data_IF_461169844637
#
_entry.id   IF_461169844637
#
_cell.length_a   1.000
_cell.length_b   1.000
_cell.length_c   1.000
_cell.angle_alpha   90.00
_cell.angle_beta   90.00
_cell.angle_gamma   90.00
#
_symmetry.space_group_name_H-M   'P 1'
#
loop_
_entity.id
_entity.type
_entity.pdbx_description
1 polymer ?
#
# COMPACT_ATOMS: atom_id res chain seq x y z
N UNK A 1 9.97 25.18 -23.48
CA UNK A 1 10.51 23.62 -24.04
C UNK A 1 11.24 23.16 -22.49
N UNK A 2 9.64 22.20 -22.47
CA UNK A 2 9.66 21.78 -21.05
C UNK A 2 10.37 20.05 -21.08
N UNK A 3 11.44 20.15 -21.00
CA UNK A 3 12.23 18.76 -20.50
C UNK A 3 11.83 17.58 -19.64
N UNK A 4 11.23 16.96 -20.48
CA UNK A 4 9.86 16.02 -19.67
C UNK A 4 10.98 14.67 -20.12
N UNK A 5 12.11 14.57 -18.94
CA UNK A 5 13.15 13.57 -18.60
C UNK A 5 12.32 12.04 -17.65
N UNK A 6 11.26 11.49 -19.14
CA UNK A 6 10.26 10.15 -18.60
C UNK A 6 11.57 9.17 -18.23
N UNK A 7 11.95 9.32 -17.07
CA UNK A 7 12.52 8.08 -16.07
C UNK A 7 11.95 7.11 -16.39
N UNK A 8 12.17 6.17 -17.03
CA UNK A 8 11.45 4.96 -16.91
C UNK A 8 10.99 4.42 -15.40
N UNK A 9 10.04 3.89 -15.11
CA UNK A 9 9.71 3.75 -13.62
C UNK A 9 9.96 1.86 -13.72
N UNK A 10 10.19 1.38 -12.94
CA UNK A 10 10.54 -0.18 -12.37
C UNK A 10 9.72 -0.38 -12.37
N UNK A 11 9.16 -1.71 -12.95
CA UNK A 11 7.53 -2.19 -13.71
C UNK A 11 7.23 -2.96 -11.91
N UNK A 12 8.33 -3.17 -11.22
CA UNK A 12 7.65 -3.70 -10.08
C UNK A 12 7.18 -2.52 -8.69
N UNK A 13 6.97 -0.89 -9.33
CA UNK A 13 6.11 -0.31 -8.59
C UNK A 13 5.33 0.04 -8.88
N UNK A 14 4.37 -0.20 -7.50
CA UNK A 14 2.84 -0.03 -8.18
C UNK A 14 2.74 1.17 -8.12
N UNK A 15 1.45 1.56 -8.69
CA UNK A 15 0.76 2.73 -9.38
C UNK A 15 0.88 3.53 -8.07
N UNK A 16 1.34 4.78 -8.39
CA UNK A 16 0.83 5.91 -7.49
C UNK A 16 -0.05 6.48 -7.28
N UNK A 17 -0.70 6.39 -5.98
CA UNK A 17 -2.01 6.54 -5.20
C UNK A 17 -2.49 8.32 -5.83
N UNK A 18 -3.08 8.96 -5.96
CA UNK A 18 -3.58 9.98 -5.95
C UNK A 18 -3.44 10.67 -4.50
N UNK A 19 -2.97 11.96 -4.25
CA UNK A 19 -3.24 12.26 -2.76
C UNK A 19 -2.33 11.36 -1.91
N UNK A 20 -1.91 10.42 -2.46
CA UNK A 20 -1.11 9.19 -1.51
C UNK A 20 0.39 9.77 -1.45
N UNK A 21 1.16 9.50 -0.12
CA UNK A 21 2.26 9.39 -0.30
C UNK A 21 3.13 8.24 0.35
N UNK A 22 4.67 7.49 0.21
CA UNK A 22 4.64 6.52 0.82
C UNK A 22 5.03 6.91 2.54
N UNK A 23 5.03 6.00 3.31
CA UNK A 23 5.20 6.09 4.72
C UNK A 23 6.00 4.97 5.04
N UNK A 24 6.82 5.06 5.89
CA UNK A 24 6.87 3.87 6.53
C UNK A 24 6.96 3.92 7.65
N UNK A 25 6.38 2.26 8.58
CA UNK A 25 5.87 2.08 9.38
C UNK A 25 6.39 0.97 10.37
N UNK A 26 6.61 1.10 11.46
CA UNK A 26 7.15 -0.12 12.36
C UNK A 26 5.71 -0.84 12.22
N UNK A 27 6.09 -2.30 12.16
CA UNK A 27 5.00 -3.73 12.94
C UNK A 27 5.89 -4.63 12.88
N UNK A 28 5.32 -5.63 13.79
CA UNK A 28 5.40 -6.50 14.46
C UNK A 28 5.52 -7.96 13.29
N UNK A 29 6.25 -9.21 13.45
CA UNK A 29 6.47 -9.65 12.20
C UNK A 29 5.22 -10.60 12.32
N UNK A 30 3.87 -10.85 13.88
CA UNK A 30 2.77 -11.64 13.26
C UNK A 30 2.31 -10.56 12.62
N UNK A 31 1.78 -9.61 12.21
CA UNK A 31 1.05 -7.94 11.87
C UNK A 31 1.69 -7.92 10.17
N UNK A 32 2.62 -8.37 9.92
CA UNK A 32 3.57 -8.65 8.50
C UNK A 32 3.02 -9.17 7.99
N UNK A 33 3.03 -10.33 8.69
CA UNK A 33 2.46 -11.77 8.07
C UNK A 33 0.46 -11.55 7.78
N UNK A 34 0.00 -11.39 8.30
CA UNK A 34 -1.66 -11.10 8.39
C UNK A 34 -1.76 -10.38 7.69
N UNK A 35 -0.81 -8.84 7.37
CA UNK A 35 -0.92 -7.73 6.14
C UNK A 35 -0.66 -8.63 4.55
N UNK A 36 0.21 -9.23 4.54
CA UNK A 36 0.49 -10.24 3.46
C UNK A 36 -0.45 -11.04 3.28
N UNK A 37 -1.31 -11.83 4.11
CA UNK A 37 -2.33 -12.48 3.85
C UNK A 37 -3.07 -11.92 3.31
N UNK A 38 -3.57 -10.74 4.18
CA UNK A 38 -4.77 -9.50 3.64
C UNK A 38 -4.31 -9.14 2.14
N UNK A 39 -3.88 -9.13 1.30
CA UNK A 39 -2.55 -8.56 0.40
C UNK A 39 -3.01 -9.30 -0.93
N UNK A 40 -4.30 -10.29 -0.70
CA UNK A 40 -4.44 -11.11 -1.88
C UNK A 40 -3.44 -12.27 -2.54
N UNK A 41 -3.91 -12.26 -3.93
CA UNK A 41 -3.09 -13.49 -4.22
C UNK A 41 -0.89 -12.93 -4.91
N UNK A 42 -1.21 -11.93 -4.34
CA UNK A 42 0.23 -11.27 -4.50
C UNK A 42 1.20 -11.28 -2.85
N UNK A 43 0.26 -11.28 -2.25
CA UNK A 43 0.80 -11.63 -0.56
C UNK A 43 1.41 -10.04 -0.46
N UNK A 44 0.65 -8.66 -0.87
CA UNK A 44 1.55 -7.72 -0.72
C UNK A 44 1.04 -7.08 0.24
N UNK A 45 1.85 -7.12 1.23
CA UNK A 45 1.50 -6.22 2.89
C UNK A 45 0.89 -4.93 2.62
N UNK A 46 1.43 -3.63 1.60
CA UNK A 46 0.89 -2.30 1.89
C UNK A 46 -0.57 -2.84 0.84
N UNK A 47 -0.95 -3.70 0.28
CA UNK A 47 -2.07 -3.39 0.01
C UNK A 47 -3.32 -4.31 1.21
N UNK A 48 -2.68 -5.40 2.03
CA UNK A 48 -3.35 -5.57 3.00
C UNK A 48 -3.49 -4.89 4.46
N UNK A 49 -2.35 -3.57 4.53
CA UNK A 49 -2.66 -2.56 5.36
C UNK A 49 -3.80 -1.77 5.34
N UNK A 50 -3.80 -1.32 3.71
CA UNK A 50 -5.14 -0.32 3.22
C UNK A 50 -6.38 -0.81 3.66
N UNK A 51 -6.30 -2.68 3.25
CA UNK A 51 -7.79 -3.17 3.18
C UNK A 51 -7.85 -3.17 5.05
N UNK A 52 -7.23 -3.53 5.96
CA UNK A 52 -7.21 -3.59 7.08
C UNK A 52 -8.13 -2.47 7.78
N UNK A 53 -6.96 -1.09 7.43
CA UNK A 53 -7.39 0.35 7.57
C UNK A 53 -9.14 0.79 6.97
N UNK A 54 -9.39 0.45 6.21
CA UNK A 54 -10.50 0.41 5.37
C UNK A 54 -11.82 -0.27 6.14
N UNK A 55 -11.45 -1.27 6.38
CA UNK A 55 -12.68 -2.41 7.10
C UNK A 55 -12.37 -1.50 8.28
N UNK A 56 -11.58 -1.17 9.37
CA UNK A 56 -11.34 -0.76 10.23
C UNK A 56 -12.16 0.83 10.49
N UNK A 57 -12.14 1.30 9.64
CA UNK A 57 -12.88 2.92 9.53
C UNK A 57 -14.56 2.26 9.10
N UNK A 58 -14.37 1.61 8.63
CA UNK A 58 -16.05 1.27 7.97
C UNK A 58 -16.77 1.01 9.70
N UNK A 59 -16.16 -0.06 10.78
CA UNK A 59 -16.96 -0.47 11.79
C UNK A 59 -16.92 1.05 12.56
N UNK A 60 -16.14 1.99 12.74
CA UNK A 60 -16.49 3.34 13.41
C UNK A 60 -17.20 4.21 12.96
N UNK A 61 -18.07 4.04 12.27
CA UNK A 61 -19.13 4.65 11.30
C UNK A 61 -20.84 4.63 11.95
N UNK A 62 -20.40 3.40 12.53
CA UNK A 62 -21.75 2.77 13.31
C UNK A 62 -21.60 3.37 15.21
#
# INVERSE_FOLDING_TARGET
>A
MSNEKSAKRPSHRPKEMEGGKRRNVYIDDASWEIARQLGGEKRNASEGIRYALALASEQQAD
#
